data_IF_044045427071
#
_entry.id   IF_044045427071
#
_cell.length_a   1.000
_cell.length_b   1.000
_cell.length_c   1.000
_cell.angle_alpha   90.00
_cell.angle_beta   90.00
_cell.angle_gamma   90.00
#
_symmetry.space_group_name_H-M   'P 1'
#
loop_
_entity.id
_entity.type
_entity.pdbx_description
1 polymer ?
#
# COMPACT_ATOMS: atom_id res chain seq x y z
N UNK A 1 30.63 16.13 18.36
CA UNK A 1 29.76 16.12 17.91
C UNK A 1 29.02 15.16 17.14
N UNK A 2 28.30 13.75 17.41
CA UNK A 2 27.86 13.28 16.35
C UNK A 2 26.59 13.88 16.04
N UNK A 3 25.97 14.04 14.71
CA UNK A 3 24.71 14.21 14.40
C UNK A 3 24.16 13.19 13.88
N UNK A 4 22.96 12.82 14.15
CA UNK A 4 22.44 12.00 12.87
C UNK A 4 21.39 12.27 11.94
N UNK A 5 21.87 11.94 11.32
CA UNK A 5 20.72 12.62 9.72
C UNK A 5 19.93 11.31 9.05
N UNK A 6 18.73 11.58 8.67
CA UNK A 6 17.96 10.74 7.97
C UNK A 6 18.18 10.99 6.65
N UNK A 7 18.39 9.74 5.85
CA UNK A 7 18.57 10.29 3.63
C UNK A 7 17.89 8.77 3.40
N UNK A 8 17.35 9.25 2.41
CA UNK A 8 17.10 8.27 1.37
C UNK A 8 17.60 7.99 0.45
N UNK A 9 18.20 6.70 -0.10
CA UNK A 9 18.99 5.92 -0.73
C UNK A 9 17.83 6.46 -2.21
N UNK A 10 18.18 7.12 -3.31
CA UNK A 10 17.74 6.78 -4.87
C UNK A 10 17.77 6.06 -5.42
N UNK A 11 18.81 5.05 -5.00
CA UNK A 11 19.44 4.46 -6.68
C UNK A 11 21.27 4.99 -6.62
N UNK A 12 21.33 6.10 -6.26
CA UNK A 12 22.58 6.03 -6.76
C UNK A 12 23.51 7.09 -5.72
N UNK A 13 22.70 8.04 -5.26
CA UNK A 13 22.93 9.09 -3.94
C UNK A 13 21.64 8.93 -2.94
N UNK A 14 22.67 9.64 -1.69
CA UNK A 14 22.24 9.85 -0.57
C UNK A 14 21.66 11.19 -0.33
N UNK A 15 19.89 11.05 -0.51
CA UNK A 15 18.94 12.74 0.32
C UNK A 15 19.21 12.79 1.28
N UNK A 16 19.44 13.84 2.07
CA UNK A 16 19.17 14.24 3.49
C UNK A 16 17.52 14.55 3.66
N UNK A 17 17.16 14.23 4.30
CA UNK A 17 15.56 14.84 4.93
C UNK A 17 15.58 16.47 4.73
N UNK A 18 16.45 16.74 5.59
CA UNK A 18 16.93 18.12 5.89
C UNK A 18 18.40 18.61 5.32
N UNK A 19 18.26 20.05 4.89
CA UNK A 19 19.52 20.18 4.55
C UNK A 19 21.07 20.59 5.54
N UNK A 20 21.89 20.05 5.02
CA UNK A 20 23.29 19.32 5.84
C UNK A 20 23.76 20.99 5.57
N UNK A 21 23.56 21.98 7.31
CA UNK A 21 24.39 23.18 7.18
C UNK A 21 26.03 22.56 7.86
N UNK A 22 26.70 22.06 7.10
CA UNK A 22 27.97 21.65 7.18
C UNK A 22 29.34 21.83 5.79
N UNK A 23 30.56 22.53 6.40
CA UNK A 23 31.69 23.52 5.54
C UNK A 23 31.55 22.79 4.62
N UNK A 24 31.55 23.62 3.41
CA UNK A 24 31.98 23.30 1.74
C UNK A 24 33.42 22.46 1.44
N UNK A 25 33.84 21.78 0.53
CA UNK A 25 34.53 21.00 0.24
C UNK A 25 35.83 20.34 1.81
N UNK A 26 34.53 19.72 2.23
CA UNK A 26 35.22 19.15 3.64
C UNK A 26 34.70 17.32 3.43
N UNK A 27 36.02 16.16 3.93
CA UNK A 27 35.39 15.10 3.36
C UNK A 27 35.02 14.54 5.08
N UNK A 28 33.16 14.12 4.92
CA UNK A 28 32.72 13.40 5.99
C UNK A 28 32.76 11.72 6.10
N UNK A 29 33.06 11.24 7.06
CA UNK A 29 32.62 9.64 6.92
C UNK A 29 30.95 9.69 7.17
N UNK A 30 30.35 8.90 6.54
CA UNK A 30 28.72 8.70 7.14
C UNK A 30 28.81 7.17 7.23
N UNK A 31 27.85 6.24 8.51
CA UNK A 31 28.13 5.20 9.07
C UNK A 31 26.77 4.83 8.48
N UNK A 32 26.01 4.05 7.57
CA UNK A 32 24.93 3.06 7.07
C UNK A 32 24.34 2.74 8.52
N UNK A 33 23.15 2.90 8.55
CA UNK A 33 22.38 2.14 9.71
C UNK A 33 20.92 1.92 8.86
N UNK A 34 20.37 0.92 8.44
CA UNK A 34 19.50 0.52 8.04
C UNK A 34 18.32 0.53 9.59
N UNK A 35 17.08 1.79 9.01
CA UNK A 35 16.30 1.73 10.07
C UNK A 35 15.00 0.38 9.76
N UNK A 36 15.05 0.00 10.46
CA UNK A 36 14.08 -1.25 10.43
C UNK A 36 12.72 -0.46 10.59
N UNK A 37 12.35 0.10 9.46
CA UNK A 37 10.85 0.34 9.40
C UNK A 37 9.87 -0.95 9.88
N UNK A 38 9.04 -0.80 10.89
CA UNK A 38 7.86 -1.68 10.97
C UNK A 38 6.96 -2.11 9.52
N UNK A 39 6.70 -3.60 9.60
CA UNK A 39 6.47 -4.03 8.17
C UNK A 39 4.98 -2.83 7.70
N UNK A 40 5.68 -2.64 6.85
CA UNK A 40 4.52 -1.47 6.17
C UNK A 40 2.91 -2.18 6.45
N UNK A 41 2.00 -1.82 7.13
CA UNK A 41 0.83 -1.76 7.05
C UNK A 41 0.43 -2.11 5.97
N UNK A 42 -0.05 -3.20 5.13
CA UNK A 42 0.00 -3.49 4.06
C UNK A 42 -0.57 -2.38 3.33
N UNK A 43 -0.64 -2.20 1.82
CA UNK A 43 -1.49 -1.18 0.98
C UNK A 43 -2.86 -1.27 0.93
N UNK A 44 -3.14 -0.42 0.04
CA UNK A 44 -5.08 -0.72 0.23
C UNK A 44 -5.05 -1.87 -0.37
N UNK A 45 -4.06 -2.46 -1.61
CA UNK A 45 -4.52 -3.57 -2.01
C UNK A 45 -4.54 -5.29 -1.25
N UNK A 46 -3.53 -5.13 -0.20
CA UNK A 46 -3.57 -5.94 0.81
C UNK A 46 -4.49 -6.05 2.05
N UNK A 47 -5.54 -4.65 1.87
CA UNK A 47 -6.74 -4.69 2.72
C UNK A 47 -8.17 -5.49 1.53
N UNK A 48 -7.66 -4.80 0.40
CA UNK A 48 -9.17 -5.38 -0.63
C UNK A 48 -8.35 -7.18 -0.52
N UNK A 49 -7.44 -7.39 -0.33
CA UNK A 49 -7.49 -9.12 -1.35
C UNK A 49 -7.66 -10.17 0.25
N UNK A 50 -7.70 -9.28 1.33
CA UNK A 50 -7.94 -9.88 3.02
C UNK A 50 -9.30 -9.71 3.00
N UNK A 51 -10.35 -8.59 2.40
CA UNK A 51 -11.39 -8.40 2.24
C UNK A 51 -12.40 -9.33 1.18
N UNK A 52 -11.35 -9.93 0.02
CA UNK A 52 -12.05 -10.54 -1.22
C UNK A 52 -12.58 -11.87 -0.60
N UNK A 53 -13.91 -12.40 -1.02
CA UNK A 53 -14.48 -13.50 -0.37
C UNK A 53 -15.20 -13.74 0.76
N UNK A 54 -15.02 -12.74 1.25
CA UNK A 54 -15.52 -12.71 2.67
C UNK A 54 -17.07 -12.87 2.78
N UNK A 55 -17.47 -12.93 1.69
CA UNK A 55 -19.13 -12.65 1.60
C UNK A 55 -19.19 -13.71 0.59
N UNK A 56 -20.32 -14.65 1.23
CA UNK A 56 -20.92 -15.73 1.08
C UNK A 56 -22.13 -15.25 -0.30
N UNK A 57 -21.99 -15.27 -1.35
CA UNK A 57 -23.21 -14.88 -2.15
C UNK A 57 -23.84 -15.97 -3.59
N UNK A 58 -24.89 -16.10 -3.76
CA UNK A 58 -25.48 -16.84 -4.59
C UNK A 58 -24.36 -16.31 -6.40
N UNK A 59 -24.60 -18.17 -7.40
CA UNK A 59 -23.61 -17.62 -8.79
C UNK A 59 -24.32 -15.81 -8.67
N UNK A 60 -25.34 -15.80 -9.31
CA UNK A 60 -26.20 -15.13 -10.34
C UNK A 60 -26.70 -13.77 -9.56
N UNK A 61 -25.60 -13.26 -8.43
CA UNK A 61 -26.17 -12.15 -7.45
C UNK A 61 -25.67 -10.76 -8.02
N UNK A 62 -24.73 -10.79 -9.43
CA UNK A 62 -24.62 -9.59 -10.32
C UNK A 62 -25.67 -9.68 -11.48
N UNK A 63 -25.76 -10.70 -11.50
CA UNK A 63 -26.83 -10.52 -12.90
C UNK A 63 -28.42 -10.82 -11.83
N UNK A 64 -28.66 -10.74 -10.82
CA UNK A 64 -29.91 -11.10 -10.30
C UNK A 64 -30.01 -9.60 -9.20
N UNK A 65 -28.65 -8.46 -9.69
CA UNK A 65 -28.92 -7.53 -8.24
C UNK A 65 -29.98 -6.74 -7.92
N UNK A 66 -30.72 -6.23 -8.96
CA UNK A 66 -32.39 -6.27 -8.42
C UNK A 66 -33.27 -6.60 -7.73
N UNK A 67 -33.12 -8.59 -7.87
CA UNK A 67 -33.96 -9.06 -7.05
C UNK A 67 -33.29 -8.99 -5.60
N UNK A 68 -31.90 -9.08 -5.61
CA UNK A 68 -31.10 -9.30 -4.01
C UNK A 68 -30.85 -7.56 -3.25
N UNK A 69 -31.17 -6.48 -4.04
CA UNK A 69 -31.25 -4.94 -3.46
C UNK A 69 -32.62 -4.83 -3.09
N UNK A 70 -33.69 -5.05 -4.11
CA UNK A 70 -35.46 -4.38 -4.22
C UNK A 70 -36.19 -5.38 -4.03
N UNK A 71 -35.78 -6.94 -3.97
CA UNK A 71 -36.98 -8.20 -3.56
C UNK A 71 -37.77 -8.45 -4.47
N UNK A 72 -37.39 -7.66 -6.50
CA UNK A 72 -38.03 -8.09 -7.21
C UNK A 72 -37.73 -9.62 -7.61
N UNK A 73 -38.97 -10.20 -8.80
CA UNK A 73 -38.78 -11.80 -9.12
C UNK A 73 -37.52 -11.95 -10.11
N UNK A 74 -37.13 -13.09 -9.79
CA UNK A 74 -35.26 -13.72 -10.82
C UNK A 74 -36.30 -12.96 -11.92
N UNK A 75 -35.05 -12.58 -12.77
CA UNK A 75 -35.57 -12.81 -14.66
C UNK A 75 -35.47 -14.57 -14.36
N UNK A 76 -36.09 -14.76 -16.25
CA UNK A 76 -36.56 -16.06 -15.99
C UNK A 76 -34.85 -16.10 -16.85
N UNK A 77 -34.27 -17.71 -16.57
CA UNK A 77 -32.99 -17.91 -16.99
C UNK A 77 -33.68 -18.79 -18.20
N UNK A 78 -34.03 -18.42 -18.99
CA UNK A 78 -34.05 -19.29 -20.55
C UNK A 78 -32.98 -20.45 -20.59
N UNK A 79 -33.40 -21.44 -20.37
CA UNK A 79 -32.83 -22.48 -20.96
C UNK A 79 -32.11 -23.10 -22.16
N UNK A 80 -30.89 -22.82 -22.39
CA UNK A 80 -30.40 -22.90 -23.57
C UNK A 80 -28.86 -24.07 -23.61
#
# INVERSE_FOLDING_TARGET
>A
MNKRITAVFDGNVLHPDAPLDLPPNTRYVITIQESISPPVAGDAWDVLEAMTGTIEAPIDWSSEHDHYLYGTPKGETEGT
#
